data_IF_912115552608
#
_entry.id   IF_912115552608
#
_cell.length_a   1.000
_cell.length_b   1.000
_cell.length_c   1.000
_cell.angle_alpha   90.00
_cell.angle_beta   90.00
_cell.angle_gamma   90.00
#
_symmetry.space_group_name_H-M   'P 1'
#
loop_
_entity.id
_entity.type
_entity.pdbx_description
1 polymer ?
#
# COMPACT_ATOMS: atom_id res chain seq x y z
N UNK A 1 -6.56 -1.42 -19.78
CA UNK A 1 -6.13 -0.36 -20.86
C UNK A 1 -6.04 -0.32 -22.18
N UNK A 2 -6.29 0.87 -22.84
CA UNK A 2 -5.63 0.58 -24.39
C UNK A 2 -4.07 1.22 -24.63
N UNK A 3 -3.85 0.74 -25.55
CA UNK A 3 -2.13 1.63 -25.95
C UNK A 3 -2.20 2.73 -25.76
N UNK A 4 -3.73 3.47 -26.47
CA UNK A 4 -3.93 5.23 -26.81
C UNK A 4 -3.64 5.93 -25.31
N UNK A 5 -4.16 5.10 -24.11
CA UNK A 5 -4.01 5.43 -22.90
C UNK A 5 -3.38 5.36 -22.31
N UNK A 6 -2.03 4.09 -21.95
CA UNK A 6 -0.94 4.45 -22.27
C UNK A 6 -0.04 5.41 -22.65
N UNK A 7 -0.12 5.90 -23.59
CA UNK A 7 0.97 6.67 -24.22
C UNK A 7 0.27 8.10 -23.48
N UNK A 8 -0.96 8.35 -23.60
CA UNK A 8 -1.59 9.44 -23.13
C UNK A 8 -0.96 9.69 -21.45
N UNK A 9 -1.27 8.74 -20.48
CA UNK A 9 -0.17 8.62 -19.19
C UNK A 9 0.62 8.99 -19.04
N UNK A 10 1.75 8.36 -19.95
CA UNK A 10 2.97 8.73 -19.67
C UNK A 10 3.17 10.56 -20.24
N UNK A 11 2.17 10.96 -21.19
CA UNK A 11 2.60 11.93 -21.81
C UNK A 11 2.07 13.08 -20.08
N UNK A 12 1.13 12.59 -19.59
CA UNK A 12 0.75 13.25 -18.46
C UNK A 12 2.00 13.22 -16.99
N UNK A 13 1.92 11.75 -16.78
CA UNK A 13 3.47 11.97 -15.77
C UNK A 13 4.43 12.59 -16.21
N UNK A 14 4.57 13.29 -17.24
CA UNK A 14 6.10 13.83 -17.46
C UNK A 14 5.87 15.33 -17.48
N UNK A 15 4.66 16.17 -17.58
CA UNK A 15 3.93 17.47 -17.68
C UNK A 15 2.29 17.12 -17.08
N UNK A 16 1.86 17.46 -15.94
CA UNK A 16 0.74 17.51 -15.51
C UNK A 16 -0.53 18.62 -15.85
N UNK A 17 0.68 19.68 -16.52
CA UNK A 17 -0.11 20.80 -17.18
C UNK A 17 -0.42 20.71 -18.49
N UNK A 18 -0.28 19.80 -19.04
CA UNK A 18 -0.17 19.50 -20.52
C UNK A 18 -1.68 19.58 -21.03
N UNK A 19 -2.12 20.27 -21.96
CA UNK A 19 -3.32 20.58 -22.70
C UNK A 19 -3.69 19.17 -23.31
N UNK A 20 -4.74 19.17 -23.84
CA UNK A 20 -5.12 18.58 -24.37
C UNK A 20 -5.15 18.58 -26.22
N UNK A 21 -4.99 19.57 -26.36
CA UNK A 21 -4.24 19.54 -27.49
C UNK A 21 -3.30 19.33 -27.87
N UNK A 22 -2.30 19.83 -26.39
CA UNK A 22 -0.55 19.30 -27.26
C UNK A 22 -0.58 17.99 -26.96
N UNK A 23 -1.67 17.18 -25.95
CA UNK A 23 -1.33 15.72 -26.39
C UNK A 23 -1.94 15.04 -27.74
N UNK A 24 -2.91 16.06 -28.24
CA UNK A 24 -3.08 15.71 -29.39
C UNK A 24 -2.60 15.42 -30.41
N UNK A 25 -1.72 17.06 -30.34
CA UNK A 25 -0.52 17.40 -31.45
C UNK A 25 0.77 15.96 -31.47
N UNK A 26 0.77 16.05 -30.45
CA UNK A 26 1.81 14.86 -30.05
C UNK A 26 1.47 13.43 -30.46
N UNK A 27 0.53 12.93 -30.14
CA UNK A 27 0.17 11.59 -30.54
C UNK A 27 -0.39 11.47 -32.21
N UNK A 28 -0.47 12.68 -32.67
CA UNK A 28 -0.95 12.78 -34.39
C UNK A 28 -2.51 12.18 -34.01
N UNK A 29 -3.36 12.78 -32.91
CA UNK A 29 -4.52 12.44 -33.05
C UNK A 29 -5.84 13.59 -33.20
N UNK A 30 -6.87 13.85 -33.04
CA UNK A 30 -7.86 14.97 -32.59
C UNK A 30 -8.01 14.90 -31.07
N UNK A 31 -8.16 16.34 -30.92
CA UNK A 31 -8.36 16.78 -29.36
C UNK A 31 -9.47 15.99 -28.83
N UNK A 32 -10.55 15.65 -29.81
CA UNK A 32 -12.13 15.08 -29.35
C UNK A 32 -11.56 14.33 -29.07
N UNK A 33 -10.58 12.98 -29.62
CA UNK A 33 -10.83 11.97 -29.57
C UNK A 33 -9.17 11.32 -27.94
N UNK A 34 -8.46 12.73 -27.93
CA UNK A 34 -8.35 12.71 -26.61
C UNK A 34 -9.09 12.90 -25.50
N UNK A 35 -9.80 13.62 -25.56
CA UNK A 35 -10.84 14.05 -24.55
C UNK A 35 -11.40 12.38 -24.39
N UNK A 36 -11.85 11.49 -25.27
CA UNK A 36 -12.40 10.41 -24.82
C UNK A 36 -11.81 9.60 -24.10
N UNK A 37 -10.62 9.08 -24.57
CA UNK A 37 -9.68 8.34 -23.62
C UNK A 37 -9.32 9.27 -22.21
N UNK A 38 -9.06 10.62 -22.36
CA UNK A 38 -9.21 10.94 -20.48
C UNK A 38 -10.78 10.93 -19.88
N UNK A 39 -11.77 11.11 -20.41
CA UNK A 39 -13.10 10.58 -20.11
C UNK A 39 -13.05 9.36 -19.36
N UNK A 40 -12.21 8.25 -20.41
CA UNK A 40 -12.22 6.39 -20.07
C UNK A 40 -11.31 6.57 -18.99
N UNK A 41 -10.42 7.44 -18.79
CA UNK A 41 -9.27 6.56 -17.17
C UNK A 41 -9.84 7.94 -16.64
N UNK A 42 -10.68 8.72 -16.86
CA UNK A 42 -11.36 9.57 -15.18
C UNK A 42 -12.47 8.61 -14.54
N UNK A 43 -12.82 7.71 -15.50
CA UNK A 43 -14.12 7.01 -15.17
C UNK A 43 -13.57 5.51 -14.83
N UNK A 44 -12.32 4.91 -14.67
CA UNK A 44 -11.17 4.15 -14.73
C UNK A 44 -10.54 4.56 -13.02
N UNK A 45 -10.97 5.93 -12.66
CA UNK A 45 -10.17 6.20 -11.81
C UNK A 45 -8.49 6.38 -11.49
N UNK A 46 -7.95 6.48 -12.48
CA UNK A 46 -6.67 6.30 -12.77
C UNK A 46 -6.10 8.05 -12.84
N UNK A 47 -7.12 9.07 -13.69
CA UNK A 47 -6.67 10.03 -13.61
C UNK A 47 -7.76 10.46 -12.40
N UNK A 48 -7.21 11.46 -11.54
CA UNK A 48 -8.48 12.45 -10.67
C UNK A 48 -8.42 13.76 -11.10
N UNK A 49 -9.92 14.37 -11.29
CA UNK A 49 -9.57 15.45 -11.65
C UNK A 49 -9.69 16.13 -13.04
N UNK A 50 -9.89 17.10 -13.01
CA UNK A 50 -9.37 18.23 -14.40
C UNK A 50 -7.98 18.69 -14.71
N UNK A 51 -7.14 18.53 -13.53
CA UNK A 51 -5.62 18.76 -13.14
C UNK A 51 -4.53 17.61 -13.53
N UNK A 52 -5.57 16.53 -14.62
CA UNK A 52 -4.85 15.14 -14.49
C UNK A 52 -3.97 14.67 -13.31
N UNK A 53 -4.25 14.40 -12.60
CA UNK A 53 -3.71 13.87 -11.25
C UNK A 53 -3.43 12.19 -11.15
N UNK A 54 -2.51 11.99 -11.73
CA UNK A 54 -2.33 10.09 -11.91
C UNK A 54 -2.68 9.95 -10.98
N UNK A 55 -3.38 8.44 -9.80
CA UNK A 55 -2.80 8.08 -8.99
C UNK A 55 -2.11 7.46 -8.87
N UNK A 56 -0.60 7.90 -8.11
CA UNK A 56 0.80 7.38 -8.19
C UNK A 56 0.39 5.69 -7.67
N UNK A 57 0.94 4.80 -8.68
CA UNK A 57 0.71 3.22 -8.32
C UNK A 57 -0.49 2.21 -8.24
N UNK A 58 -0.86 1.34 -8.60
CA UNK A 58 -1.64 0.13 -8.07
C UNK A 58 -0.82 -0.15 -7.28
N UNK A 59 -1.80 -0.49 -5.85
CA UNK A 59 -1.55 -1.20 -4.72
C UNK A 59 -2.39 -2.26 -4.28
N UNK A 60 -1.50 -3.29 -3.60
CA UNK A 60 -2.52 -3.88 -2.74
C UNK A 60 -3.04 -3.62 -1.89
N UNK A 61 -4.29 -3.22 -1.01
CA UNK A 61 -4.91 -3.21 0.22
C UNK A 61 -5.06 -4.58 0.87
N UNK A 62 -4.31 -4.49 1.96
CA UNK A 62 -4.45 -5.74 2.60
C UNK A 62 -5.57 -5.30 4.06
N UNK A 63 -6.79 -6.03 4.11
CA UNK A 63 -7.52 -5.52 5.75
C UNK A 63 -7.59 -6.37 6.06
N UNK A 64 -7.04 -6.54 7.66
CA UNK A 64 -7.06 -7.39 8.59
C UNK A 64 -6.58 -7.39 9.66
N UNK A 65 -6.42 -8.10 10.73
CA UNK A 65 -5.83 -8.12 12.30
C UNK A 65 -3.81 -8.22 12.10
N UNK A 66 -3.65 -7.19 13.02
CA UNK A 66 -1.81 -6.98 13.46
C UNK A 66 -2.15 -7.26 14.88
N UNK A 67 -1.24 -8.20 15.54
CA UNK A 67 -1.34 -8.07 16.47
C UNK A 67 0.59 -8.13 16.76
N UNK A 68 1.28 -8.16 18.66
CA UNK A 68 2.18 -8.14 18.94
C UNK A 68 1.92 -10.23 19.83
N UNK A 69 2.61 -11.12 19.32
CA UNK A 69 3.00 -12.35 19.95
C UNK A 69 3.95 -12.27 21.06
N UNK A 70 3.29 -12.97 22.17
CA UNK A 70 4.15 -12.88 23.43
C UNK A 70 4.30 -14.53 23.53
N UNK A 71 5.78 -14.78 24.00
CA UNK A 71 5.41 -16.27 23.98
C UNK A 71 6.75 -16.21 25.21
N UNK A 72 6.56 -17.33 26.34
CA UNK A 72 7.47 -17.53 27.28
C UNK A 72 7.55 -19.05 27.46
N UNK A 73 9.21 -19.29 27.42
CA UNK A 73 9.49 -20.14 27.27
C UNK A 73 10.44 -20.50 28.83
N UNK A 74 9.68 -20.90 29.53
CA UNK A 74 10.18 -21.55 30.93
C UNK A 74 12.36 -22.28 30.91
N UNK A 75 13.10 -22.08 31.30
CA UNK A 75 14.13 -22.83 31.30
C UNK A 75 13.84 -24.01 31.83
N UNK A 76 12.64 -24.63 32.68
CA UNK A 76 12.85 -26.15 33.22
C UNK A 76 10.78 -25.87 32.57
N UNK A 77 10.43 -27.42 33.15
CA UNK A 77 8.69 -27.56 33.27
C UNK A 77 8.17 -26.99 33.90
N UNK A 78 6.77 -26.08 32.80
CA UNK A 78 5.91 -25.40 33.67
C UNK A 78 5.74 -25.68 35.10
N UNK A 79 5.45 -25.11 36.12
CA UNK A 79 4.93 -25.15 37.59
C UNK A 79 3.89 -24.29 37.88
N UNK A 80 3.10 -24.47 37.54
CA UNK A 80 1.53 -23.73 37.60
C UNK A 80 1.33 -23.15 38.99
N UNK A 81 1.44 -22.21 39.39
CA UNK A 81 0.52 -21.01 40.39
C UNK A 81 1.98 -20.71 41.10
N UNK A 82 3.47 -20.24 40.41
CA UNK A 82 4.56 -20.09 40.16
C UNK A 82 5.08 -19.05 40.07
N UNK A 83 6.30 -18.55 39.95
CA UNK A 83 7.58 -17.97 39.13
C UNK A 83 7.99 -19.07 38.18
N UNK A 84 7.97 -18.60 36.88
CA UNK A 84 8.83 -19.46 35.90
C UNK A 84 9.48 -18.56 35.56
N UNK A 85 11.15 -18.80 35.85
CA UNK A 85 12.22 -18.41 35.37
C UNK A 85 12.26 -18.69 33.58
N UNK A 86 12.49 -18.10 32.92
CA UNK A 86 12.65 -18.36 31.11
C UNK A 86 12.99 -17.11 30.45
N UNK A 87 12.26 -17.47 29.10
CA UNK A 87 13.48 -16.18 28.44
C UNK A 87 11.66 -15.81 27.82
N UNK A 88 11.04 -14.76 27.43
CA UNK A 88 10.45 -13.84 26.79
C UNK A 88 10.65 -13.56 25.42
N UNK A 89 9.97 -14.03 24.08
CA UNK A 89 9.98 -13.88 22.95
C UNK A 89 8.74 -13.00 22.31
N UNK A 90 8.49 -11.92 21.92
CA UNK A 90 8.26 -11.13 21.60
C UNK A 90 8.39 -10.52 19.86
N UNK A 91 7.17 -11.15 19.46
CA UNK A 91 6.86 -10.67 17.65
C UNK A 91 5.78 -10.50 16.85
N UNK A 92 6.05 -9.33 15.90
CA UNK A 92 4.76 -9.40 15.43
C UNK A 92 4.13 -10.23 14.34
N UNK A 93 2.99 -9.92 14.81
CA UNK A 93 2.00 -11.26 14.24
C UNK A 93 0.77 -10.38 13.45
N UNK A 94 -0.16 -11.38 13.43
CA UNK A 94 -1.72 -11.02 12.88
C UNK A 94 -1.49 -11.51 11.08
N UNK A 95 -2.26 -12.69 10.75
CA UNK A 95 -2.58 -13.50 9.21
C UNK A 95 -2.37 -11.91 7.86
N UNK A 96 -2.99 -11.30 8.22
CA UNK A 96 -3.25 -10.03 7.37
C UNK A 96 -2.18 -8.89 7.22
N UNK A 97 -1.55 -8.81 8.76
CA UNK A 97 -0.04 -8.20 8.56
C UNK A 97 1.08 -9.13 7.57
N UNK A 98 0.70 -10.21 8.39
CA UNK A 98 1.72 -11.62 7.57
C UNK A 98 2.09 -11.33 6.06
N UNK A 99 0.59 -11.63 5.68
CA UNK A 99 0.10 -11.53 4.38
C UNK A 99 0.51 -10.49 3.79
N UNK A 100 0.46 -8.85 3.75
CA UNK A 100 0.57 -7.28 3.28
C UNK A 100 1.98 -7.77 3.54
N UNK A 101 2.77 -8.10 4.61
CA UNK A 101 4.48 -8.03 4.87
C UNK A 101 5.24 -8.68 3.84
N UNK A 102 4.70 -10.25 3.34
CA UNK A 102 5.27 -10.84 1.76
C UNK A 102 5.05 -10.27 1.00
N UNK A 103 3.61 -9.45 0.56
CA UNK A 103 3.35 -8.95 -0.42
C UNK A 103 4.48 -7.59 -1.22
N UNK A 104 4.85 -7.12 -0.02
CA UNK A 104 5.88 -6.01 0.26
C UNK A 104 7.21 -6.24 0.40
N UNK A 105 7.63 -7.28 0.73
CA UNK A 105 8.94 -7.48 0.49
C UNK A 105 8.91 -8.50 -1.01
N UNK A 106 7.94 -8.44 -1.80
CA UNK A 106 7.85 -9.17 -3.33
C UNK A 106 7.90 -7.68 -3.90
N UNK A 107 8.13 -6.74 -3.62
CA UNK A 107 8.08 -5.59 -4.21
C UNK A 107 7.31 -5.24 -4.69
N UNK A 108 5.82 -5.52 -3.95
CA UNK A 108 4.58 -4.52 -4.37
C UNK A 108 4.52 -3.74 -3.25
N UNK A 109 3.43 -2.77 -4.41
CA UNK A 109 3.20 -1.49 -3.32
C UNK A 109 2.15 -2.22 -2.55
N UNK A 110 2.12 -2.05 -1.17
CA UNK A 110 1.17 -2.70 -0.35
C UNK A 110 0.41 -1.66 0.65
N UNK A 111 -0.67 -1.38 1.11
CA UNK A 111 -0.97 -0.56 1.84
C UNK A 111 -1.51 -1.65 3.15
N UNK A 112 -1.57 -1.33 4.17
CA UNK A 112 -2.01 -2.27 5.09
C UNK A 112 -3.51 -1.14 5.94
N UNK A 113 -4.47 -1.51 6.43
CA UNK A 113 -5.71 -1.44 6.90
C UNK A 113 -5.75 -2.09 8.41
N UNK A 114 -5.65 -1.71 9.22
CA UNK A 114 -5.87 -2.17 10.54
C UNK A 114 -5.98 -1.58 11.68
N UNK A 115 -5.91 -2.20 13.09
CA UNK A 115 -6.40 -1.38 14.28
C UNK A 115 -4.90 -1.52 15.21
N UNK A 116 -4.54 -1.09 15.60
CA UNK A 116 -3.53 -0.97 16.71
C UNK A 116 -3.87 -0.17 18.11
N UNK A 117 -3.14 -0.79 19.21
CA UNK A 117 -3.38 -0.05 20.91
C UNK A 117 -2.33 1.09 20.50
N UNK A 118 -2.90 2.44 21.34
CA UNK A 118 -1.95 3.49 21.46
C UNK A 118 -1.15 2.97 22.55
N UNK A 119 0.26 2.20 22.48
CA UNK A 119 0.79 1.53 23.55
C UNK A 119 2.10 1.67 22.51
N UNK A 120 3.32 0.55 23.55
CA UNK A 120 4.54 0.33 23.08
C UNK A 120 4.78 -0.81 22.07
N UNK A 121 3.31 -1.44 22.06
CA UNK A 121 3.41 -2.59 21.36
C UNK A 121 3.15 -2.56 19.90
N UNK A 122 1.62 -1.18 19.63
CA UNK A 122 1.17 -0.66 18.84
C UNK A 122 2.39 -0.22 17.96
N UNK A 123 3.12 0.61 18.21
CA UNK A 123 3.93 1.23 17.79
C UNK A 123 5.16 0.36 17.10
N UNK A 124 5.34 -0.94 18.00
CA UNK A 124 6.19 -2.08 17.55
C UNK A 124 5.77 -2.47 16.22
N UNK A 125 4.40 -2.69 16.33
CA UNK A 125 3.96 -3.56 15.05
C UNK A 125 3.94 -2.36 13.72
N UNK A 126 3.71 -1.24 14.28
CA UNK A 126 3.91 -0.22 13.26
C UNK A 126 5.49 -0.25 12.56
N UNK A 127 6.29 0.07 13.34
CA UNK A 127 7.59 0.02 13.40
C UNK A 127 8.27 -1.16 12.71
N UNK A 128 8.12 -2.29 12.93
CA UNK A 128 8.41 -3.50 11.78
C UNK A 128 7.83 -3.58 10.59
N UNK A 129 6.70 -3.23 11.02
CA UNK A 129 5.89 -3.09 9.10
C UNK A 129 6.13 -2.20 8.68
N UNK A 130 6.60 -1.18 8.81
CA UNK A 130 7.02 0.21 8.01
C UNK A 130 8.51 -0.50 7.39
N UNK A 131 9.34 -0.91 8.31
CA UNK A 131 10.75 -1.44 7.93
C UNK A 131 10.11 -2.66 6.73
N UNK A 132 9.38 -3.41 6.73
CA UNK A 132 9.62 -4.29 5.81
C UNK A 132 8.80 -4.37 4.42
N UNK A 133 8.74 -3.17 4.29
CA UNK A 133 7.84 -1.51 3.45
C UNK A 133 6.85 -1.93 2.72
N UNK A 134 5.91 -2.40 4.41
CA UNK A 134 4.63 -1.83 4.46
C UNK A 134 4.04 -0.54 4.11
N UNK A 135 3.22 0.37 3.92
CA UNK A 135 2.08 1.50 4.04
C UNK A 135 1.53 1.01 5.03
N UNK A 136 1.46 2.00 6.05
CA UNK A 136 1.52 1.87 7.24
C UNK A 136 0.69 3.14 7.72
N UNK A 137 0.09 3.81 6.58
CA UNK A 137 -0.10 5.30 6.89
C UNK A 137 -1.84 5.54 7.14
N UNK A 138 -2.78 4.11 7.18
CA UNK A 138 -4.17 4.44 7.40
C UNK A 138 -4.55 3.29 9.16
N UNK A 139 -3.48 3.27 9.81
CA UNK A 139 -3.11 2.67 10.96
C UNK A 139 -3.85 3.52 12.28
#
# INVERSE_FOLDING_TARGET
>A
MTQRELEIIEIIKGDPFVSQQEIADLLNITRSSVAVHITNLIKKGIIRGRGYVIDERDHVSVIGGANMDIVGYPFTKLRKYDSNPGEVNLSVGGVGRNIAENLARLGNHTKMFTVVGDDIHGDKIITESESAGLDMSHV
#
